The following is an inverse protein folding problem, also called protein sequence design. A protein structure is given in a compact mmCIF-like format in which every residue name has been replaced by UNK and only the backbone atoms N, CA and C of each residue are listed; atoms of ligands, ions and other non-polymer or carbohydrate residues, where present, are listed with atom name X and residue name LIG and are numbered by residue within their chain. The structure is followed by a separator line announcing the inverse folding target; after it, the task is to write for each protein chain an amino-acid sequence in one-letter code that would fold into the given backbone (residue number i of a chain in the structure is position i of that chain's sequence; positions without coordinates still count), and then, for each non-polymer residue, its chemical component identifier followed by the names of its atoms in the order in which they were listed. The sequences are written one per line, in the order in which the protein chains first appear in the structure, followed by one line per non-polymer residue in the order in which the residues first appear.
data_IF_090554058748
#
_entry.id   IF_090554058748
#
_cell.length_a   1.000
_cell.length_b   1.000
_cell.length_c   1.000
_cell.angle_alpha   90.00
_cell.angle_beta   90.00
_cell.angle_gamma   90.00
#
_symmetry.space_group_name_H-M   'P 1'
#
loop_
_entity.id
_entity.type
_entity.pdbx_description
1 polymer ?
#
# COMPACT_ATOMS: atom_id res chain seq x y z
N UNK A 1 34.27 53.55 -34.88
CA UNK A 1 34.78 54.00 -33.51
C UNK A 1 33.55 54.11 -32.64
N UNK A 2 33.30 53.20 -31.51
CA UNK A 2 32.71 53.02 -30.12
C UNK A 2 31.64 54.10 -29.85
N UNK A 3 30.61 53.69 -29.18
CA UNK A 3 29.87 52.66 -28.59
C UNK A 3 28.74 53.32 -28.47
N UNK A 4 27.62 52.56 -27.58
CA UNK A 4 26.18 52.77 -26.97
C UNK A 4 25.27 51.52 -27.00
N UNK A 5 25.33 50.23 -25.81
CA UNK A 5 24.81 50.67 -24.33
C UNK A 5 23.12 50.27 -24.78
N UNK A 6 23.37 49.20 -24.21
CA UNK A 6 21.62 48.94 -23.11
C UNK A 6 20.22 48.93 -24.03
N UNK A 7 19.69 47.76 -24.23
CA UNK A 7 18.26 48.05 -23.43
C UNK A 7 17.81 46.15 -23.59
N UNK A 8 18.36 45.56 -22.23
CA UNK A 8 17.16 44.63 -22.31
C UNK A 8 15.82 45.28 -21.86
N UNK A 9 14.85 44.45 -22.04
CA UNK A 9 13.82 44.16 -20.88
C UNK A 9 12.65 43.00 -21.68
N UNK A 10 12.23 42.11 -20.92
CA UNK A 10 11.52 41.47 -20.95
C UNK A 10 10.16 41.61 -22.48
N UNK A 11 9.79 40.25 -22.68
CA UNK A 11 8.24 39.93 -22.15
C UNK A 11 8.37 38.30 -22.82
N UNK A 12 7.70 37.54 -21.73
CA UNK A 12 7.26 36.09 -21.82
C UNK A 12 6.13 35.81 -22.96
N UNK A 13 6.64 34.85 -23.85
CA UNK A 13 4.75 34.02 -24.48
C UNK A 13 4.96 32.65 -24.77
N UNK A 14 4.41 32.45 -23.34
CA UNK A 14 4.41 30.80 -23.34
C UNK A 14 4.07 29.84 -24.98
N UNK A 15 5.30 28.88 -25.04
CA UNK A 15 5.22 27.32 -25.46
C UNK A 15 3.56 27.26 -25.57
N UNK A 16 2.67 26.44 -26.11
CA UNK A 16 1.38 26.39 -26.16
C UNK A 16 1.93 24.51 -25.61
N UNK A 17 1.71 23.79 -24.36
CA UNK A 17 0.28 23.42 -23.65
C UNK A 17 1.02 22.60 -24.18
N UNK A 18 1.66 21.27 -23.58
CA UNK A 18 2.48 20.18 -23.31
C UNK A 18 0.66 19.54 -23.28
N UNK A 19 0.20 18.92 -24.05
CA UNK A 19 -1.36 18.25 -23.34
C UNK A 19 -0.92 16.95 -22.59
N UNK A 20 -1.44 16.98 -21.71
CA UNK A 20 -1.51 16.16 -20.25
C UNK A 20 -2.44 15.02 -21.03
N UNK A 21 -1.60 14.28 -21.66
CA UNK A 21 -1.64 12.79 -22.02
C UNK A 21 -2.44 12.45 -21.04
N UNK A 22 -3.79 11.44 -21.44
CA UNK A 22 -4.52 10.97 -20.21
C UNK A 22 -3.32 9.58 -20.35
N UNK A 23 -2.47 9.38 -18.58
CA UNK A 23 -1.74 8.16 -18.95
C UNK A 23 -2.52 6.92 -19.21
N UNK A 24 -1.92 6.42 -20.14
CA UNK A 24 -2.64 5.38 -19.71
C UNK A 24 -1.72 4.24 -18.77
N UNK A 25 -1.86 4.14 -17.69
CA UNK A 25 -1.55 3.46 -16.86
C UNK A 25 -1.90 1.99 -16.38
N UNK A 26 -1.01 1.36 -17.07
CA UNK A 26 -1.01 -0.19 -17.55
C UNK A 26 -0.03 -0.99 -16.43
N UNK A 27 -1.42 -1.74 -16.38
CA UNK A 27 -1.22 -2.76 -14.85
C UNK A 27 -1.25 -4.21 -15.76
N UNK A 28 -0.76 -5.24 -15.31
CA UNK A 28 -0.75 -6.30 -16.01
C UNK A 28 -0.55 -7.33 -14.71
N UNK A 29 -1.34 -8.12 -14.57
CA UNK A 29 -1.14 -9.14 -13.09
C UNK A 29 -1.47 -10.24 -14.25
N UNK A 30 -0.26 -11.77 -13.64
CA UNK A 30 -0.12 -12.84 -13.67
C UNK A 30 0.42 -13.61 -13.16
N UNK A 31 0.43 -15.21 -13.11
CA UNK A 31 0.72 -15.85 -12.37
C UNK A 31 1.65 -16.95 -12.75
N UNK A 32 2.73 -17.40 -12.07
CA UNK A 32 3.77 -17.71 -12.47
C UNK A 32 4.11 -19.11 -11.59
N UNK A 33 5.18 -19.87 -12.00
CA UNK A 33 5.71 -20.99 -10.94
C UNK A 33 6.71 -20.50 -10.61
N UNK A 34 7.59 -20.34 -8.94
CA UNK A 34 9.00 -20.02 -9.16
C UNK A 34 9.91 -21.32 -9.30
N UNK A 35 10.65 -21.44 -10.36
CA UNK A 35 11.75 -22.29 -10.74
C UNK A 35 12.76 -21.69 -9.84
N UNK A 36 13.12 -23.88 -9.50
CA UNK A 36 14.46 -23.62 -8.30
C UNK A 36 14.11 -23.95 -6.76
N UNK A 37 12.93 -23.81 -6.23
CA UNK A 37 12.61 -23.97 -5.04
C UNK A 37 11.61 -25.12 -5.09
N UNK A 38 12.22 -26.32 -5.28
CA UNK A 38 11.02 -27.65 -5.22
C UNK A 38 10.96 -27.83 -3.97
N UNK A 39 10.15 -28.26 -3.58
CA UNK A 39 9.34 -28.51 -2.16
C UNK A 39 9.46 -29.94 -1.87
N UNK A 40 10.04 -31.00 -0.92
CA UNK A 40 10.08 -32.62 -0.65
C UNK A 40 8.96 -33.28 -1.75
N UNK A 41 7.60 -32.77 -1.89
CA UNK A 41 6.25 -33.37 -2.45
C UNK A 41 6.29 -33.39 -3.67
N UNK A 42 7.94 -32.37 -4.53
CA UNK A 42 7.69 -32.17 -5.79
C UNK A 42 6.90 -31.23 -6.19
N UNK A 43 6.54 -30.16 -5.57
CA UNK A 43 5.42 -29.23 -6.19
C UNK A 43 6.08 -27.82 -5.82
N UNK A 44 5.82 -26.98 -6.46
CA UNK A 44 6.68 -25.50 -6.99
C UNK A 44 5.11 -24.52 -6.58
N UNK A 45 6.35 -23.05 -5.92
CA UNK A 45 5.34 -21.95 -5.64
C UNK A 45 4.83 -21.31 -6.71
N UNK A 46 4.06 -20.84 -6.97
CA UNK A 46 2.84 -20.34 -8.02
C UNK A 46 3.05 -19.08 -7.16
N UNK A 47 3.57 -17.86 -7.70
CA UNK A 47 4.06 -16.30 -7.27
C UNK A 47 2.75 -15.27 -8.30
N UNK A 48 2.26 -14.49 -7.60
CA UNK A 48 1.78 -13.79 -8.25
C UNK A 48 2.77 -12.14 -9.35
N UNK A 49 2.83 -12.32 -10.14
CA UNK A 49 3.90 -10.95 -10.85
C UNK A 49 2.50 -10.01 -10.88
N UNK A 50 3.17 -8.95 -10.76
CA UNK A 50 2.25 -7.68 -10.84
C UNK A 50 3.39 -6.61 -11.95
N UNK A 51 2.94 -6.11 -12.83
CA UNK A 51 3.82 -5.18 -13.54
C UNK A 51 2.61 -4.12 -13.74
N UNK A 52 3.60 -2.70 -12.96
CA UNK A 52 3.23 -1.27 -13.28
C UNK A 52 3.64 -0.55 -13.87
N UNK A 53 3.45 0.10 -14.88
CA UNK A 53 4.38 1.53 -15.58
C UNK A 53 5.31 0.98 -16.07
N UNK A 54 5.56 -0.08 -16.15
CA UNK A 54 6.90 -0.89 -16.51
C UNK A 54 7.80 -1.41 -15.11
N UNK A 55 7.59 -1.38 -14.39
CA UNK A 55 8.05 -2.06 -12.97
C UNK A 55 7.34 -3.12 -12.77
N UNK A 56 8.19 -3.96 -12.41
CA UNK A 56 7.64 -5.93 -11.95
C UNK A 56 7.97 -5.69 -10.48
N UNK A 57 7.03 -6.28 -9.74
CA UNK A 57 7.25 -7.10 -8.54
C UNK A 57 6.41 -8.41 -8.09
N UNK A 58 7.23 -9.34 -7.69
CA UNK A 58 6.53 -10.71 -7.15
C UNK A 58 6.12 -11.15 -5.74
N UNK A 59 4.87 -11.53 -5.57
CA UNK A 59 4.68 -11.87 -4.29
C UNK A 59 4.64 -13.33 -4.03
N UNK A 60 4.47 -13.76 -2.97
CA UNK A 60 4.16 -15.37 -3.14
C UNK A 60 2.72 -15.72 -2.93
N UNK A 61 1.85 -16.65 -3.31
CA UNK A 61 0.42 -16.80 -3.39
C UNK A 61 0.21 -17.87 -2.01
N UNK A 62 1.18 -18.45 -1.87
CA UNK A 62 1.51 -19.53 -0.76
C UNK A 62 0.97 -20.74 -1.46
N UNK A 63 0.29 -20.79 -2.55
CA UNK A 63 -0.38 -22.04 -3.49
C UNK A 63 0.50 -22.86 -4.25
N UNK A 64 0.66 -24.14 -4.08
CA UNK A 64 1.57 -24.86 -4.41
C UNK A 64 1.12 -26.05 -5.40
N UNK A 65 1.88 -25.84 -6.71
CA UNK A 65 1.40 -27.11 -7.61
C UNK A 65 2.44 -28.03 -8.62
N UNK A 66 2.24 -29.20 -8.90
CA UNK A 66 3.63 -30.13 -10.04
C UNK A 66 3.34 -28.88 -10.92
N UNK A 67 4.91 -29.12 -11.61
CA UNK A 67 4.87 -28.12 -12.63
C UNK A 67 4.29 -28.93 -14.13
N UNK A 68 4.09 -29.99 -13.56
CA UNK A 68 3.32 -31.02 -15.44
C UNK A 68 1.90 -30.49 -15.07
N UNK A 69 1.42 -30.07 -13.91
CA UNK A 69 -0.21 -29.52 -13.92
C UNK A 69 -0.54 -27.99 -14.48
N UNK A 70 0.67 -27.27 -14.36
CA UNK A 70 0.63 -26.04 -14.62
C UNK A 70 0.77 -25.54 -16.05
N UNK A 71 -0.12 -24.75 -16.84
CA UNK A 71 -0.04 -24.58 -17.89
C UNK A 71 0.14 -22.67 -18.43
N UNK A 72 1.65 -22.52 -19.01
CA UNK A 72 2.49 -21.68 -18.82
C UNK A 72 1.92 -20.49 -19.39
N UNK A 73 1.31 -20.76 -20.98
CA UNK A 73 0.51 -19.89 -21.59
C UNK A 73 -0.80 -19.12 -20.83
N UNK A 74 -1.69 -20.01 -20.03
CA UNK A 74 -2.76 -19.77 -19.48
C UNK A 74 -2.95 -19.03 -18.05
N UNK A 75 -1.60 -19.25 -17.30
CA UNK A 75 -1.40 -18.62 -16.30
C UNK A 75 -2.24 -19.51 -15.04
N UNK A 76 -2.30 -20.94 -15.15
CA UNK A 76 -3.41 -21.58 -14.52
C UNK A 76 -3.28 -22.99 -14.35
N UNK A 77 -4.09 -23.71 -13.65
CA UNK A 77 -3.44 -24.88 -13.75
C UNK A 77 -4.72 -25.64 -14.24
N UNK A 78 -4.25 -27.34 -14.98
CA UNK A 78 -5.35 -28.13 -15.56
C UNK A 78 -6.99 -28.21 -15.60
N UNK A 79 -7.01 -27.77 -13.97
CA UNK A 79 -8.44 -27.58 -13.10
C UNK A 79 -8.86 -29.20 -13.39
N UNK A 80 -7.97 -30.17 -13.74
CA UNK A 80 -8.54 -31.84 -13.48
C UNK A 80 -8.94 -32.10 -12.08
N UNK A 81 -8.23 -32.19 -11.26
CA UNK A 81 -8.82 -32.12 -9.52
C UNK A 81 -9.61 -31.37 -8.84
N UNK A 82 -10.39 -31.56 -7.69
CA UNK A 82 -10.30 -30.73 -6.76
C UNK A 82 -9.62 -29.65 -6.28
N UNK A 83 -8.21 -29.94 -5.78
CA UNK A 83 -7.71 -29.28 -5.57
C UNK A 83 -7.03 -27.99 -6.77
N UNK A 84 -6.71 -28.54 -7.69
CA UNK A 84 -6.42 -27.74 -9.05
C UNK A 84 -7.62 -26.62 -9.56
N UNK A 85 -9.10 -27.07 -9.21
CA UNK A 85 -10.04 -26.17 -9.29
C UNK A 85 -10.08 -25.09 -8.30
N UNK A 86 -9.84 -25.67 -6.84
CA UNK A 86 -9.69 -24.55 -6.09
C UNK A 86 -8.43 -23.49 -6.29
N UNK A 87 -7.42 -23.89 -6.71
CA UNK A 87 -6.30 -22.94 -7.12
C UNK A 87 -6.43 -21.78 -8.06
N UNK A 88 -7.45 -22.71 -8.97
CA UNK A 88 -7.97 -21.61 -10.17
C UNK A 88 -8.98 -21.02 -9.28
N UNK A 89 -9.81 -20.76 -8.53
CA UNK A 89 -10.52 -20.13 -8.09
C UNK A 89 -10.00 -19.13 -7.27
N UNK A 90 -9.04 -19.59 -6.04
CA UNK A 90 -8.54 -18.24 -5.82
C UNK A 90 -7.59 -17.37 -6.32
N UNK A 91 -6.78 -18.13 -7.29
CA UNK A 91 -6.30 -17.13 -8.10
C UNK A 91 -6.99 -16.28 -8.79
N UNK A 92 -8.38 -16.11 -9.59
CA UNK A 92 -9.01 -15.45 -9.97
C UNK A 92 -9.11 -14.35 -9.25
N UNK A 93 -9.85 -14.97 -7.66
CA UNK A 93 -10.00 -14.37 -6.77
C UNK A 93 -9.14 -13.31 -6.51
N UNK A 94 -7.76 -14.25 -6.05
CA UNK A 94 -6.69 -12.64 -5.87
C UNK A 94 -6.27 -11.55 -7.23
N UNK A 95 -6.58 -12.05 -8.78
CA UNK A 95 -6.69 -10.96 -9.78
C UNK A 95 -7.72 -9.59 -9.41
N UNK A 96 -8.76 -10.48 -8.97
CA UNK A 96 -9.92 -9.57 -8.62
C UNK A 96 -10.12 -8.83 -7.62
N UNK A 97 -9.14 -9.05 -7.00
CA UNK A 97 -8.54 -8.44 -5.34
C UNK A 97 -7.51 -7.18 -5.75
N UNK A 98 -6.35 -7.68 -6.81
CA UNK A 98 -5.57 -7.04 -6.97
C UNK A 98 -5.84 -5.74 -7.74
N UNK A 99 -6.90 -6.18 -8.93
CA UNK A 99 -7.43 -5.44 -9.88
C UNK A 99 -8.13 -3.91 -9.03
N UNK A 100 -9.15 -4.60 -8.20
CA UNK A 100 -9.80 -3.61 -7.15
C UNK A 100 -9.16 -2.43 -6.57
N UNK A 101 -8.06 -3.10 -5.92
CA UNK A 101 -7.22 -1.79 -5.20
C UNK A 101 -6.22 -1.53 -6.06
N UNK A 102 -6.02 -1.55 -7.26
CA UNK A 102 -5.73 -1.20 -8.22
C UNK A 102 -6.60 0.31 -8.93
N UNK A 103 -7.62 -0.49 -9.22
CA UNK A 103 -8.44 1.05 -9.24
C UNK A 103 -9.30 2.03 -8.14
N UNK A 104 -8.77 1.55 -7.10
CA UNK A 104 -9.10 2.39 -5.71
C UNK A 104 -7.96 3.15 -5.89
N UNK A 105 -6.79 2.89 -5.72
CA UNK A 105 -5.54 4.00 -5.67
C UNK A 105 -5.57 4.56 -6.97
N UNK A 106 -6.60 4.35 -7.93
CA UNK A 106 -6.54 4.88 -9.38
C UNK A 106 -7.55 6.36 -9.13
N UNK A 107 -8.53 5.95 -8.48
CA UNK A 107 -9.53 6.92 -8.10
C UNK A 107 -9.32 8.00 -6.73
N UNK A 108 -8.27 7.88 -6.26
CA UNK A 108 -7.73 8.35 -5.18
C UNK A 108 -6.44 9.45 -5.91
N UNK A 109 -6.38 9.38 -7.30
CA UNK A 109 -5.38 9.58 -7.64
C UNK A 109 -3.78 9.81 -7.49
N UNK A 110 -3.95 8.58 -6.56
CA UNK A 110 -2.46 8.46 -6.09
C UNK A 110 -1.38 8.15 -6.95
N UNK A 111 -0.26 7.88 -6.84
CA UNK A 111 1.11 7.36 -7.49
C UNK A 111 0.80 5.86 -7.75
N UNK A 112 0.70 5.07 -8.65
CA UNK A 112 0.61 3.74 -8.07
C UNK A 112 2.10 3.35 -8.68
N UNK A 113 2.51 2.15 -8.03
CA UNK A 113 4.10 1.65 -8.60
C UNK A 113 3.69 0.17 -8.10
N UNK A 114 3.79 -0.66 -8.64
CA UNK A 114 4.37 -2.07 -8.36
C UNK A 114 4.43 -2.82 -7.14
N UNK A 115 5.53 -1.83 -6.83
CA UNK A 115 5.76 -1.78 -5.11
C UNK A 115 4.31 -2.00 -4.08
N UNK A 116 3.85 -0.63 -4.38
CA UNK A 116 2.93 -0.21 -3.40
C UNK A 116 1.74 -1.05 -3.20
N UNK A 117 1.48 -1.24 -4.56
CA UNK A 117 0.08 -2.27 -5.00
C UNK A 117 0.57 -3.08 -4.59
N UNK A 118 1.55 -4.20 -4.38
CA UNK A 118 1.93 -5.53 -3.70
C UNK A 118 2.11 -5.21 -2.13
N UNK A 119 2.14 -4.18 -1.75
CA UNK A 119 2.23 -3.97 -0.35
C UNK A 119 0.72 -3.64 0.36
N UNK A 120 -0.29 -2.97 -0.75
CA UNK A 120 -1.88 -2.74 -0.36
C UNK A 120 -2.61 -4.39 -0.48
N UNK A 121 -1.76 -4.88 -1.12
CA UNK A 121 -2.52 -6.69 -1.19
C UNK A 121 -2.20 -7.48 -0.37
N UNK A 122 -0.74 -7.73 -0.05
CA UNK A 122 0.11 -8.40 1.06
C UNK A 122 -0.18 -7.56 2.66
N UNK A 123 -1.37 -7.04 3.11
CA UNK A 123 -1.23 -6.14 3.93
C UNK A 123 -0.06 -5.38 4.65
N UNK A 124 1.12 -5.88 3.73
CA UNK A 124 2.20 -4.90 3.73
C UNK A 124 2.34 -3.53 3.99
N UNK A 125 1.30 -2.91 3.80
CA UNK A 125 0.93 -1.27 3.44
C UNK A 125 1.93 -0.90 4.17
N UNK A 126 2.47 0.07 4.24
CA UNK A 126 3.76 1.17 5.02
C UNK A 126 2.89 2.35 5.48
N UNK A 127 1.69 2.68 4.63
CA UNK A 127 1.21 3.69 4.67
C UNK A 127 -0.46 3.11 5.48
N UNK A 128 -0.72 2.51 5.83
CA UNK A 128 -1.36 2.11 6.79
C UNK A 128 -1.29 3.06 8.15
N UNK A 129 -2.29 4.33 8.37
CA UNK A 129 -2.37 4.55 9.51
C UNK A 129 -2.59 4.04 10.32
N UNK A 130 -1.12 4.58 11.50
CA UNK A 130 -1.11 3.46 12.60
C UNK A 130 -2.38 4.62 13.95
N UNK A 131 -2.04 3.53 15.42
CA UNK A 131 -2.42 4.27 16.18
C UNK A 131 -1.88 5.51 16.76
N UNK A 132 -1.03 5.71 16.92
CA UNK A 132 0.01 6.64 17.26
C UNK A 132 0.57 7.52 16.43
N UNK A 133 0.25 7.01 14.92
CA UNK A 133 0.08 8.40 14.13
C UNK A 133 -1.13 9.40 14.33
N UNK A 134 -2.03 8.42 14.49
CA UNK A 134 -3.47 9.15 14.42
C UNK A 134 -3.47 10.33 15.75
N UNK A 135 -3.46 9.86 16.98
CA UNK A 135 -2.68 10.61 18.32
C UNK A 135 -1.61 12.13 18.10
N UNK A 136 -0.93 11.52 17.37
CA UNK A 136 0.18 12.81 16.85
C UNK A 136 -0.74 13.53 16.00
N UNK A 137 -1.19 13.26 15.18
CA UNK A 137 -1.77 14.63 14.00
C UNK A 137 -2.71 15.14 15.31
N UNK A 138 -3.52 14.50 16.09
CA UNK A 138 -4.84 14.89 16.70
C UNK A 138 -4.27 16.21 17.76
N UNK A 139 -3.18 15.36 18.51
CA UNK A 139 -2.52 16.32 19.22
C UNK A 139 -2.06 17.91 18.53
N UNK A 140 -1.36 17.81 17.39
CA UNK A 140 -0.76 18.68 16.00
C UNK A 140 -2.09 19.71 15.97
N UNK A 141 -3.12 19.29 15.41
CA UNK A 141 -4.44 19.89 15.38
C UNK A 141 -4.53 20.59 16.55
N UNK A 142 -4.88 20.32 17.86
CA UNK A 142 -5.32 21.04 18.80
C UNK A 142 -4.45 21.54 19.86
N UNK A 143 -3.20 21.41 19.23
CA UNK A 143 -2.00 22.86 19.35
C UNK A 143 -2.28 24.22 18.68
N UNK A 144 -2.65 23.68 17.41
CA UNK A 144 -3.01 24.89 16.76
C UNK A 144 -4.05 25.90 17.02
N UNK A 145 -5.11 24.87 17.77
CA UNK A 145 -6.41 25.45 18.41
C UNK A 145 -6.10 26.07 19.57
N UNK A 146 -4.90 25.62 20.30
CA UNK A 146 -4.33 26.75 21.65
C UNK A 146 -4.02 27.97 21.58
N UNK A 147 -3.42 27.95 20.40
CA UNK A 147 -2.45 29.45 19.51
C UNK A 147 -3.86 30.46 19.68
N UNK A 148 -5.23 29.88 19.03
CA UNK A 148 -6.06 30.95 19.26
C UNK A 148 -7.36 31.22 20.56
N UNK A 149 -6.68 30.26 21.49
CA UNK A 149 -7.80 30.37 22.72
C UNK A 149 -8.82 29.55 22.75
N UNK A 150 -9.05 28.77 21.59
CA UNK A 150 -10.44 28.30 21.73
C UNK A 150 -10.01 27.01 22.56
N UNK A 151 -9.35 26.69 23.28
CA UNK A 151 -8.71 25.08 23.34
C UNK A 151 -8.17 25.63 25.45
N UNK A 152 -9.02 24.36 26.14
CA UNK A 152 -8.12 24.76 27.48
C UNK A 152 -6.24 23.68 27.28
N UNK A 153 -5.48 24.13 27.71
CA UNK A 153 -4.34 23.60 27.72
C UNK A 153 -3.91 22.33 28.96
N UNK A 154 -4.74 22.38 29.61
CA UNK A 154 -5.20 20.92 30.86
C UNK A 154 -5.52 19.68 29.49
N UNK A 155 -6.29 19.94 28.72
CA UNK A 155 -6.82 18.82 27.83
C UNK A 155 -5.82 18.66 26.94
N UNK A 156 -5.16 19.74 26.69
CA UNK A 156 -3.93 19.20 25.76
C UNK A 156 -2.97 18.26 26.05
N UNK A 157 -2.73 18.32 27.64
CA UNK A 157 -1.43 17.64 28.42
C UNK A 157 -2.35 15.99 28.91
N UNK A 158 -3.42 16.17 28.68
CA UNK A 158 -4.33 14.65 28.71
C UNK A 158 -4.10 14.32 27.65
N UNK A 159 -4.39 14.88 26.26
CA UNK A 159 -4.00 14.06 25.28
C UNK A 159 -2.34 13.72 25.00
N UNK A 160 -1.29 14.17 25.15
CA UNK A 160 -0.28 13.75 25.26
C UNK A 160 -0.17 12.80 26.04
N UNK A 161 -0.46 12.92 27.27
CA UNK A 161 -0.23 11.35 28.10
C UNK A 161 -1.31 10.21 28.31
N UNK A 162 -2.35 10.42 27.63
CA UNK A 162 -2.74 9.22 26.80
C UNK A 162 -2.27 8.85 25.46
N UNK A 163 -1.40 9.39 24.74
CA UNK A 163 -0.94 9.08 23.85
C UNK A 163 0.11 7.89 24.21
N UNK A 164 1.33 8.93 25.07
CA UNK A 164 1.96 8.01 25.73
C UNK A 164 1.44 6.52 26.50
N UNK A 165 0.49 6.79 27.41
CA UNK A 165 0.35 5.40 27.89
C UNK A 165 0.16 4.42 26.99
N UNK A 166 -0.76 4.99 25.44
CA UNK A 166 -1.17 4.28 24.75
C UNK A 166 -0.03 3.36 24.00
N UNK A 167 1.41 4.09 23.87
CA UNK A 167 2.35 3.87 23.45
C UNK A 167 2.91 2.33 24.33
N UNK A 168 2.89 2.95 25.27
CA UNK A 168 3.36 2.06 26.71
C UNK A 168 2.66 0.62 27.21
N UNK A 169 1.41 0.86 27.06
CA UNK A 169 0.27 -0.55 26.89
C UNK A 169 0.56 -1.31 25.57
N UNK A 170 0.64 -0.80 24.48
CA UNK A 170 1.52 -1.39 23.00
C UNK A 170 2.41 -2.20 23.34
N UNK A 171 3.45 -1.59 23.61
CA UNK A 171 4.80 -2.31 23.99
C UNK A 171 4.50 -3.19 25.21
N UNK A 172 4.56 -3.22 26.25
CA UNK A 172 3.79 -4.24 26.95
C UNK A 172 2.71 -5.08 26.68
N UNK A 173 1.93 -5.16 26.31
CA UNK A 173 0.87 -6.17 25.78
C UNK A 173 0.89 -6.52 24.25
N UNK A 174 1.39 -6.11 23.91
CA UNK A 174 1.64 -6.30 21.80
C UNK A 174 3.10 -6.53 21.76
N UNK A 175 3.97 -5.83 22.32
CA UNK A 175 5.25 -6.07 22.13
C UNK A 175 5.24 -5.33 20.72
N UNK A 176 4.63 -4.60 20.09
CA UNK A 176 5.01 -3.36 19.41
C UNK A 176 4.88 -1.87 19.58
N UNK A 177 5.71 -1.47 18.69
CA UNK A 177 5.91 0.00 19.03
C UNK A 177 4.81 0.66 18.65
N UNK A 178 4.01 0.56 17.79
CA UNK A 178 3.07 0.97 16.94
C UNK A 178 1.97 0.17 16.30
N UNK A 179 0.68 -0.19 16.58
CA UNK A 179 -0.27 -0.74 15.67
C UNK A 179 -0.86 0.03 14.41
N UNK A 180 -1.22 -1.08 13.71
CA UNK A 180 -2.21 -0.23 12.43
C UNK A 180 -3.21 -0.06 12.66
N UNK A 181 -4.18 0.93 12.55
CA UNK A 181 -5.75 1.20 12.86
C UNK A 181 -6.46 0.17 12.57
N UNK A 182 -6.43 -0.26 11.32
CA UNK A 182 -6.95 -1.81 10.69
C UNK A 182 -6.92 -2.79 11.57
N UNK A 183 -5.99 -3.13 12.46
CA UNK A 183 -5.61 -4.26 13.63
C UNK A 183 -6.45 -4.07 14.82
N UNK A 184 -7.12 -2.79 14.63
CA UNK A 184 -7.77 -2.76 16.51
C UNK A 184 -8.81 -3.85 16.40
N UNK A 185 -8.69 -4.68 17.38
CA UNK A 185 -9.96 -5.43 17.70
C UNK A 185 -10.94 -4.74 18.46
N UNK A 186 -12.13 -4.87 18.94
CA UNK A 186 -13.42 -4.42 19.73
C UNK A 186 -12.57 -4.34 21.75
N UNK A 187 -11.97 -5.67 21.25
CA UNK A 187 -11.44 -5.91 22.83
C UNK A 187 -10.35 -5.08 23.30
N UNK A 188 -9.38 -4.26 22.44
CA UNK A 188 -8.01 -3.37 22.44
C UNK A 188 -8.64 -2.55 23.69
N UNK A 189 -9.59 -1.47 23.27
CA UNK A 189 -10.38 -0.79 24.09
C UNK A 189 -10.50 -0.97 25.73
N UNK A 190 -11.17 -1.79 25.33
CA UNK A 190 -11.55 -2.89 27.21
C UNK A 190 -10.12 -3.03 27.52
N UNK A 191 -9.08 -3.50 26.94
CA UNK A 191 -7.71 -3.75 27.85
C UNK A 191 -6.67 -3.09 28.42
N UNK A 192 -7.08 -1.36 27.46
CA UNK A 192 -6.49 0.05 27.95
C UNK A 192 -6.96 0.54 28.86
N UNK A 193 -8.25 0.40 29.25
CA UNK A 193 -9.12 1.42 30.01
C UNK A 193 -8.80 0.22 31.50
N UNK A 194 -8.12 -0.97 31.83
CA UNK A 194 -7.97 -1.28 32.64
C UNK A 194 -6.77 -1.33 33.04
#
# INVERSE_FOLDING_TARGET
MKKDTNQRLHENAARPSRRLRAQKRTSAVIFIIQKGKIRKDGTLLIVARITVNGEMVHFATRMYIHPDRWLPKDYRTAGKTKEEKQINEMLEELRVLIRRKYDEMLRHEEVITAGKLKNAITGLDRNATTLLQVCDRFIEDYTDQLKTEQCCRETYLRYKLTRNRLAEFMQARYRLPDMAVKELHPRFATDFDR
#
